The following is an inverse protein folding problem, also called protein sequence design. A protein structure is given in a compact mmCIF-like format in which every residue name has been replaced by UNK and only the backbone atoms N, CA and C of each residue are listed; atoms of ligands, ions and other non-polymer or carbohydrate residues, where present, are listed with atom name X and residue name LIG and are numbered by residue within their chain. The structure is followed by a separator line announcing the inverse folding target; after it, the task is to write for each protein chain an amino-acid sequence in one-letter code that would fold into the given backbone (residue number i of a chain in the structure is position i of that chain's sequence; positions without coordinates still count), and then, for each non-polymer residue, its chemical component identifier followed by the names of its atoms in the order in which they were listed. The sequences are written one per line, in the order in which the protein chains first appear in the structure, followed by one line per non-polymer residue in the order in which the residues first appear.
data_IF_607529236081
#
_entry.id   IF_607529236081
#
_cell.length_a   1.000
_cell.length_b   1.000
_cell.length_c   1.000
_cell.angle_alpha   90.00
_cell.angle_beta   90.00
_cell.angle_gamma   90.00
#
_symmetry.space_group_name_H-M   'P 1'
#
loop_
_entity.id
_entity.type
_entity.pdbx_description
1 polymer ?
#
# COMPACT_ATOMS: atom_id res chain seq x y z
N UNK A 1 -15.73 -22.98 -6.22
CA UNK A 1 -15.35 -22.63 -4.36
C UNK A 1 -16.37 -23.43 -3.92
N UNK A 2 -16.36 -24.24 -3.04
CA UNK A 2 -17.02 -24.88 -2.18
C UNK A 2 -16.58 -24.24 -0.77
N UNK A 3 -18.17 -23.68 -0.42
CA UNK A 3 -18.23 -23.03 0.74
C UNK A 3 -18.89 -24.12 1.38
N UNK A 4 -18.11 -23.73 3.25
CA UNK A 4 -18.74 -25.07 4.03
C UNK A 4 -20.42 -24.43 4.22
N UNK A 5 -20.96 -25.36 4.80
CA UNK A 5 -22.63 -24.70 4.54
C UNK A 5 -22.90 -23.93 6.22
N UNK A 6 -22.63 -24.09 6.99
CA UNK A 6 -22.15 -23.49 7.82
C UNK A 6 -22.13 -21.66 7.51
N UNK A 7 -20.97 -22.13 7.20
CA UNK A 7 -20.76 -20.40 6.81
C UNK A 7 -21.20 -19.84 5.70
N UNK A 8 -21.95 -20.04 4.45
CA UNK A 8 -22.84 -20.08 3.36
C UNK A 8 -24.06 -19.16 4.40
N UNK A 9 -24.69 -20.39 5.39
CA UNK A 9 -25.68 -19.60 5.90
C UNK A 9 -25.80 -18.80 6.76
N UNK A 10 -24.33 -18.28 7.89
CA UNK A 10 -24.18 -17.14 8.12
C UNK A 10 -24.03 -16.13 7.38
N UNK A 11 -23.24 -16.33 5.96
CA UNK A 11 -22.82 -15.14 5.29
C UNK A 11 -24.02 -15.03 4.83
N UNK A 12 -25.36 -15.60 4.06
CA UNK A 12 -26.61 -14.95 3.84
C UNK A 12 -27.69 -14.37 4.82
N UNK A 13 -27.71 -14.71 6.67
CA UNK A 13 -28.20 -14.38 7.24
C UNK A 13 -27.61 -13.10 7.19
N UNK A 14 -26.27 -12.74 6.85
CA UNK A 14 -26.02 -11.18 7.83
C UNK A 14 -26.21 -9.93 6.10
N UNK A 15 -26.45 -11.11 4.86
CA UNK A 15 -26.45 -10.32 3.60
C UNK A 15 -28.22 -9.96 3.60
N UNK A 16 -28.75 -10.74 4.35
CA UNK A 16 -30.09 -10.26 4.26
C UNK A 16 -30.59 -9.16 5.67
N UNK A 17 -29.92 -9.44 6.61
CA UNK A 17 -30.04 -8.52 7.77
C UNK A 17 -29.10 -7.09 7.66
N UNK A 18 -28.39 -6.89 6.59
CA UNK A 18 -27.78 -5.31 5.59
C UNK A 18 -28.27 -5.17 4.65
N UNK A 19 -29.58 -5.63 4.22
CA UNK A 19 -30.39 -5.69 3.15
C UNK A 19 -29.52 -5.22 1.67
N UNK A 20 -28.66 -6.14 1.50
CA UNK A 20 -27.35 -6.15 0.47
C UNK A 20 -27.62 -7.87 -0.24
N UNK A 21 -27.81 -7.60 -1.15
CA UNK A 21 -27.51 -8.78 -2.47
C UNK A 21 -26.23 -9.50 -1.76
N UNK A 22 -26.11 -10.57 -1.64
CA UNK A 22 -25.09 -11.28 -1.08
C UNK A 22 -23.74 -11.74 -2.60
N UNK A 23 -24.17 -12.14 -3.72
CA UNK A 23 -23.37 -11.73 -4.39
C UNK A 23 -22.75 -10.21 -5.06
N UNK A 24 -23.16 -9.14 -4.26
CA UNK A 24 -22.61 -8.05 -4.77
C UNK A 24 -21.58 -7.92 -3.51
N UNK A 25 -21.86 -8.52 -2.27
CA UNK A 25 -21.17 -8.35 -1.18
C UNK A 25 -19.55 -9.23 -1.76
N UNK A 26 -20.02 -9.76 -2.45
CA UNK A 26 -18.74 -11.34 -2.34
C UNK A 26 -18.01 -10.77 -3.59
N UNK A 27 -18.65 -9.88 -4.43
CA UNK A 27 -17.92 -9.34 -5.73
C UNK A 27 -16.93 -8.08 -5.47
N UNK A 28 -17.27 -7.46 -4.66
CA UNK A 28 -17.22 -6.42 -3.36
C UNK A 28 -15.59 -6.50 -3.19
N UNK A 29 -15.66 -8.01 -2.23
CA UNK A 29 -14.55 -8.81 -1.20
C UNK A 29 -13.74 -9.27 -2.38
N UNK A 30 -13.95 -9.42 -3.32
CA UNK A 30 -13.13 -10.31 -4.36
C UNK A 30 -12.15 -9.13 -5.10
N UNK A 31 -12.90 -8.40 -5.32
CA UNK A 31 -12.67 -7.24 -6.40
C UNK A 31 -11.52 -6.45 -5.30
N UNK A 32 -11.66 -6.23 -3.60
CA UNK A 32 -10.80 -5.62 -2.93
C UNK A 32 -9.39 -6.63 -2.67
N UNK A 33 -9.82 -7.75 -2.30
CA UNK A 33 -8.87 -8.61 -1.99
C UNK A 33 -7.73 -9.00 -3.61
N UNK A 34 -8.47 -8.82 -4.94
CA UNK A 34 -7.53 -9.04 -5.64
C UNK A 34 -6.76 -7.71 -5.60
N UNK A 35 -7.00 -6.73 -5.46
CA UNK A 35 -6.35 -4.99 -5.39
C UNK A 35 -5.45 -5.41 -4.47
N UNK A 36 -5.73 -5.64 -2.90
CA UNK A 36 -5.00 -5.83 -1.97
C UNK A 36 -3.44 -6.28 -2.18
N UNK A 37 -3.95 -7.72 -3.21
CA UNK A 37 -2.74 -8.76 -3.45
C UNK A 37 -1.72 -7.99 -4.82
N UNK A 38 -2.46 -7.77 -5.63
CA UNK A 38 -1.54 -6.39 -6.45
C UNK A 38 -0.34 -5.57 -6.04
N UNK A 39 -1.45 -5.14 -5.21
CA UNK A 39 -0.23 -3.58 -4.85
C UNK A 39 0.66 -4.17 -3.65
N UNK A 40 0.18 -5.55 -2.87
CA UNK A 40 1.42 -5.93 -1.99
C UNK A 40 2.89 -6.54 -2.53
N UNK A 41 2.42 -6.85 -3.88
CA UNK A 41 3.39 -7.37 -4.78
C UNK A 41 4.14 -6.52 -5.50
N UNK A 42 3.45 -4.77 -6.23
CA UNK A 42 4.34 -4.08 -6.46
C UNK A 42 4.65 -3.49 -5.44
N UNK A 43 4.48 -3.19 -4.08
CA UNK A 43 4.99 -2.69 -2.96
C UNK A 43 6.25 -3.62 -2.73
N UNK A 44 6.73 -4.72 -2.70
CA UNK A 44 7.08 -5.61 -2.45
C UNK A 44 8.08 -5.49 -3.62
N UNK A 45 8.22 -5.76 -5.06
CA UNK A 45 8.87 -5.13 -5.99
C UNK A 45 9.71 -3.67 -6.17
N UNK A 46 8.79 -2.55 -5.49
CA UNK A 46 9.44 -1.65 -5.11
C UNK A 46 10.02 -1.48 -4.22
N UNK A 47 9.83 -2.10 -3.19
CA UNK A 47 10.95 -1.74 -1.91
C UNK A 47 12.26 -2.81 -1.72
N UNK A 48 12.31 -3.76 -2.92
CA UNK A 48 13.68 -4.27 -2.94
C UNK A 48 13.98 -3.68 -4.08
N UNK A 49 13.67 -2.65 -5.08
CA UNK A 49 14.35 -2.21 -5.91
C UNK A 49 14.99 -0.65 -5.32
N UNK A 50 14.22 0.12 -4.28
CA UNK A 50 14.68 0.92 -3.10
C UNK A 50 15.45 0.91 -2.67
N UNK A 51 15.70 -0.74 -2.08
CA UNK A 51 16.90 -1.11 -1.08
C UNK A 51 18.28 -1.78 -1.53
N UNK A 52 18.12 -2.12 -2.89
CA UNK A 52 18.81 -2.26 -3.69
C UNK A 52 19.94 -1.06 -4.17
N UNK A 53 19.01 -0.04 -4.63
CA UNK A 53 19.87 1.24 -4.97
C UNK A 53 20.29 1.71 -3.75
N UNK A 54 19.46 1.86 -2.51
CA UNK A 54 19.94 2.84 -1.76
C UNK A 54 21.74 1.98 -1.10
N UNK A 55 21.59 0.71 -1.02
CA UNK A 55 22.89 -0.44 -0.63
C UNK A 55 24.26 -0.13 -2.30
N UNK A 56 23.38 0.17 -3.22
CA UNK A 56 24.34 0.54 -4.21
C UNK A 56 25.27 2.16 -3.72
N UNK A 57 24.21 3.09 -3.35
CA UNK A 57 24.49 4.50 -2.81
C UNK A 57 25.27 4.26 -1.95
N UNK A 58 25.32 3.76 -1.02
CA UNK A 58 25.91 3.76 0.72
C UNK A 58 27.33 2.56 -0.05
N UNK A 59 27.53 2.44 -0.72
CA UNK A 59 28.48 1.37 -1.24
C UNK A 59 29.71 2.51 -2.38
N UNK A 60 28.92 3.28 -2.84
CA UNK A 60 29.60 4.35 -3.21
C UNK A 60 30.07 5.37 -2.79
N UNK A 61 29.79 5.59 -0.96
CA UNK A 61 30.46 6.95 -0.37
C UNK A 61 29.00 7.75 -0.72
N UNK A 62 27.72 7.65 -1.19
CA UNK A 62 26.68 8.64 -1.73
C UNK A 62 26.37 8.62 -0.38
N UNK A 63 26.30 9.05 1.01
CA UNK A 63 25.90 9.03 2.33
C UNK A 63 25.98 10.54 2.39
N UNK A 64 25.03 10.83 3.13
CA UNK A 64 24.68 12.56 3.31
C UNK A 64 24.86 11.91 5.59
N UNK A 65 24.91 13.26 6.27
CA UNK A 65 25.02 13.45 7.45
C UNK A 65 23.55 13.66 7.76
N UNK A 66 23.13 13.77 9.00
CA UNK A 66 21.54 14.11 8.87
C UNK A 66 21.41 15.48 9.13
N UNK A 67 22.64 16.59 9.41
CA UNK A 67 22.66 18.05 9.55
C UNK A 67 23.01 18.34 8.01
N UNK A 68 23.45 17.62 7.23
CA UNK A 68 23.44 17.81 5.78
C UNK A 68 22.25 17.53 4.83
N UNK A 69 21.79 17.05 5.04
CA UNK A 69 20.03 16.63 4.92
C UNK A 69 19.40 18.17 5.49
N UNK A 70 19.11 17.97 6.88
CA UNK A 70 18.46 19.12 6.95
C UNK A 70 18.69 20.51 6.46
N UNK A 71 20.53 20.79 6.45
CA UNK A 71 20.41 22.27 5.91
C UNK A 71 20.04 22.38 4.08
N UNK A 72 19.86 20.47 3.18
CA UNK A 72 19.24 20.97 2.20
C UNK A 72 17.99 21.23 2.11
N UNK A 73 17.26 20.36 3.02
CA UNK A 73 15.97 20.58 3.25
C UNK A 73 15.46 22.11 3.62
N UNK A 74 16.17 22.87 4.42
CA UNK A 74 15.43 23.73 4.78
C UNK A 74 15.87 24.61 3.80
N UNK A 75 16.95 24.77 3.10
CA UNK A 75 16.77 25.63 1.71
C UNK A 75 15.89 25.10 0.95
N UNK A 76 15.33 24.07 0.41
CA UNK A 76 14.42 23.52 -0.14
C UNK A 76 13.00 24.08 -0.09
N UNK A 77 12.19 23.99 1.66
CA UNK A 77 11.15 24.72 2.34
C UNK A 77 11.26 25.99 1.75
N UNK A 78 12.22 26.95 1.90
CA UNK A 78 12.20 28.40 1.94
C UNK A 78 12.20 28.57 0.43
N UNK A 79 12.38 28.14 -0.64
CA UNK A 79 12.31 27.71 -2.02
C UNK A 79 10.79 28.26 -2.14
N UNK A 80 10.07 27.15 -1.83
CA UNK A 80 9.03 26.94 -2.05
C UNK A 80 8.08 27.56 -1.41
N UNK A 81 8.36 28.15 0.10
CA UNK A 81 8.02 29.28 0.56
C UNK A 81 7.92 30.62 -0.57
N UNK A 82 8.88 30.73 -1.03
CA UNK A 82 9.45 32.19 -1.55
C UNK A 82 8.46 31.77 -2.90
N UNK A 83 7.67 31.04 -3.10
CA UNK A 83 7.33 30.36 -4.81
C UNK A 83 5.73 30.70 -4.76
N UNK A 84 5.07 30.62 -3.03
CA UNK A 84 3.22 30.77 -3.07
C UNK A 84 3.04 32.57 -3.04
#
# INVERSE_FOLDING_TARGET
MKLELELREQFMAEAEASHRPASQIVREMMRQFVQTQREAREYEMFLQRKVELARASIAAGEVFSNEEVEAQFAVRRRRADNQG
#
